data_IF_838968866615
#
_entry.id   IF_838968866615
#
_cell.length_a   1.000
_cell.length_b   1.000
_cell.length_c   1.000
_cell.angle_alpha   90.00
_cell.angle_beta   90.00
_cell.angle_gamma   90.00
#
_symmetry.space_group_name_H-M   'P 1'
#
loop_
_entity.id
_entity.type
_entity.pdbx_description
1 polymer ?
#
# COMPACT_ATOMS: atom_id res chain seq x y z
N UNK A 1 -4.07 19.22 -1.64
CA UNK A 1 -3.46 19.06 -3.23
C UNK A 1 -2.35 17.26 -2.80
N UNK A 2 -2.14 16.86 -3.46
CA UNK A 2 -1.40 15.93 -2.83
C UNK A 2 -1.84 14.36 -2.64
N UNK A 3 -3.03 13.65 -3.14
CA UNK A 3 -3.39 12.48 -3.13
C UNK A 3 -2.95 11.45 -3.38
N UNK A 4 -2.37 12.01 -5.06
CA UNK A 4 -1.71 10.77 -5.89
C UNK A 4 -0.56 10.63 -5.26
N UNK A 5 -0.42 9.28 -5.55
CA UNK A 5 0.81 8.37 -5.46
C UNK A 5 2.12 8.72 -5.25
N UNK A 6 2.41 9.39 -6.25
CA UNK A 6 3.68 10.78 -6.82
C UNK A 6 3.66 11.66 -6.35
N UNK A 7 3.19 12.67 -5.22
CA UNK A 7 2.43 13.51 -4.77
C UNK A 7 3.75 14.36 -4.04
N UNK A 8 4.59 15.17 -4.83
CA UNK A 8 5.15 15.90 -3.87
C UNK A 8 5.18 16.08 -2.17
N UNK A 9 3.85 16.79 -2.24
CA UNK A 9 3.70 17.02 -0.60
C UNK A 9 4.18 15.46 0.62
N UNK A 10 4.28 14.22 -0.10
CA UNK A 10 5.21 13.28 0.86
C UNK A 10 6.45 12.72 0.54
N UNK A 11 7.27 13.79 -0.33
CA UNK A 11 8.42 13.15 -0.42
C UNK A 11 9.33 13.47 0.52
N UNK A 12 10.55 12.34 1.16
CA UNK A 12 10.05 11.16 0.67
C UNK A 12 8.94 10.12 1.27
N UNK A 13 8.39 9.63 0.15
CA UNK A 13 7.06 8.75 0.90
C UNK A 13 7.68 7.66 1.74
N UNK A 14 6.33 7.93 2.97
CA UNK A 14 6.41 6.31 3.67
C UNK A 14 6.60 5.25 2.97
N UNK A 15 7.72 4.48 3.39
CA UNK A 15 7.73 3.04 2.85
C UNK A 15 8.27 2.14 3.84
N UNK A 16 8.00 1.12 3.68
CA UNK A 16 8.69 -0.26 4.47
C UNK A 16 10.15 -0.30 4.97
N UNK A 17 10.69 -0.99 6.21
CA UNK A 17 12.26 -1.15 5.96
C UNK A 17 12.36 -2.11 5.08
N UNK A 18 12.95 -2.84 4.32
CA UNK A 18 13.91 -3.82 3.28
C UNK A 18 13.20 -5.17 4.06
N UNK A 19 12.99 -5.85 3.83
CA UNK A 19 12.54 -7.35 4.06
C UNK A 19 11.57 -6.96 5.75
N UNK A 20 11.00 -5.97 5.58
CA UNK A 20 10.26 -6.22 6.65
C UNK A 20 8.58 -6.54 6.79
N UNK A 21 7.52 -6.41 7.03
CA UNK A 21 5.83 -6.41 6.78
C UNK A 21 5.56 -7.69 5.25
N UNK A 22 6.78 -8.20 5.32
CA UNK A 22 6.44 -9.47 4.17
C UNK A 22 5.27 -10.26 3.67
N UNK A 23 5.37 -10.76 5.22
CA UNK A 23 3.60 -11.49 5.38
C UNK A 23 2.19 -10.79 4.95
N UNK A 24 2.41 -9.24 5.24
CA UNK A 24 1.14 -8.46 5.25
C UNK A 24 1.44 -8.37 3.70
N UNK A 25 2.68 -8.25 3.03
CA UNK A 25 2.52 -7.76 1.85
C UNK A 25 2.14 -8.91 0.58
N UNK A 26 2.37 -10.37 1.19
CA UNK A 26 1.81 -11.14 0.81
C UNK A 26 0.39 -11.67 0.43
N UNK A 27 -0.13 -11.50 1.86
CA UNK A 27 -1.36 -11.44 2.05
C UNK A 27 -1.94 -10.18 0.91
N UNK A 28 -1.85 -9.13 0.86
CA UNK A 28 -2.13 -8.15 0.06
C UNK A 28 -2.29 -8.51 -1.41
N UNK A 29 -1.11 -9.38 -1.95
CA UNK A 29 -0.90 -10.03 -3.00
C UNK A 29 -1.98 -10.87 -3.55
N UNK A 30 -2.15 -11.69 -2.28
CA UNK A 30 -3.12 -13.02 -2.62
C UNK A 30 -4.48 -11.97 -2.36
N UNK A 31 -4.91 -11.16 -2.15
CA UNK A 31 -6.26 -10.62 -2.10
C UNK A 31 -6.66 -9.80 -3.66
N UNK A 32 -5.21 -9.11 -3.86
CA UNK A 32 -5.06 -8.40 -5.01
C UNK A 32 -5.42 -9.13 -6.26
N UNK A 33 -4.56 -10.14 -6.48
CA UNK A 33 -4.22 -11.00 -7.53
C UNK A 33 -4.69 -11.95 -7.82
N UNK A 34 -4.80 -12.90 -6.34
CA UNK A 34 -5.13 -14.52 -6.07
C UNK A 34 -6.64 -14.82 -7.15
N UNK A 35 -7.25 -13.98 -7.26
CA UNK A 35 -8.57 -14.50 -8.05
C UNK A 35 -9.67 -15.01 -6.72
N UNK A 36 -9.09 -15.40 -6.22
CA UNK A 36 -10.37 -16.02 -5.28
C UNK A 36 -10.84 -16.10 -4.09
N UNK A 37 -10.35 -14.71 -3.99
CA UNK A 37 -10.96 -13.67 -3.05
C UNK A 37 -12.41 -13.61 -3.03
N UNK A 38 -13.56 -14.08 -2.05
CA UNK A 38 -14.98 -12.80 -2.02
C UNK A 38 -15.30 -11.48 -2.06
N UNK A 39 -13.69 -10.90 -1.74
CA UNK A 39 -14.47 -9.89 -1.12
C UNK A 39 -13.71 -8.69 -1.71
N UNK A 40 -14.16 -7.49 -2.92
CA UNK A 40 -13.77 -6.72 -3.03
C UNK A 40 -12.95 -5.42 -2.71
N UNK A 41 -12.89 -5.20 -1.13
CA UNK A 41 -12.35 -4.29 0.15
C UNK A 41 -11.51 -5.29 0.60
N UNK A 42 -10.68 -4.43 1.63
CA UNK A 42 -9.42 -5.29 2.28
C UNK A 42 -9.19 -3.96 3.64
N UNK A 43 -9.22 -4.36 4.68
CA UNK A 43 -9.02 -3.15 6.14
C UNK A 43 -7.97 -3.74 6.59
N UNK A 44 -6.96 -2.68 6.29
CA UNK A 44 -5.29 -2.63 6.81
C UNK A 44 -5.47 -1.86 8.08
N UNK A 45 -5.98 -2.53 9.49
CA UNK A 45 -6.08 -1.89 10.91
C UNK A 45 -4.47 -2.50 11.81
N UNK A 46 -4.23 -1.27 12.81
CA UNK A 46 -3.67 -1.43 13.87
C UNK A 46 -3.47 0.14 14.66
N UNK A 47 -2.88 0.26 15.91
CA UNK A 47 -2.15 0.85 16.54
C UNK A 47 -2.01 2.06 15.73
N UNK A 48 -2.13 3.49 16.50
CA UNK A 48 -1.28 4.62 15.39
C UNK A 48 0.36 4.72 15.40
N UNK A 49 0.71 4.85 14.86
CA UNK A 49 2.34 5.20 14.50
C UNK A 49 3.15 3.80 13.87
N UNK A 50 2.29 2.51 13.82
CA UNK A 50 2.72 1.02 13.43
C UNK A 50 3.54 1.11 11.77
N UNK A 51 3.40 2.19 11.11
CA UNK A 51 3.63 1.86 10.08
C UNK A 51 2.75 1.81 8.73
N UNK A 52 1.25 1.82 9.07
CA UNK A 52 0.11 1.40 8.38
C UNK A 52 0.18 2.18 7.00
N UNK A 53 0.03 3.56 6.74
CA UNK A 53 0.58 4.42 5.68
C UNK A 53 1.84 3.83 4.75
N UNK A 54 2.70 3.63 5.47
CA UNK A 54 4.44 2.73 4.52
C UNK A 54 4.36 1.57 3.79
N UNK A 55 3.31 0.40 4.49
CA UNK A 55 2.94 -0.37 3.90
C UNK A 55 1.95 -0.82 3.04
N UNK A 56 0.93 0.44 2.81
CA UNK A 56 -0.09 0.76 2.00
C UNK A 56 0.82 1.12 0.73
N UNK A 57 1.66 2.32 1.32
CA UNK A 57 2.39 3.21 -0.16
C UNK A 57 3.58 1.70 -0.88
N UNK A 58 4.26 1.10 0.13
CA UNK A 58 5.40 0.24 -0.68
C UNK A 58 5.00 -0.49 -1.38
N UNK A 59 3.08 -1.37 -1.00
CA UNK A 59 2.42 -2.14 -1.60
C UNK A 59 1.65 -1.33 -2.54
N UNK A 60 1.34 -0.42 -2.92
CA UNK A 60 1.55 0.25 -4.24
C UNK A 60 1.92 0.99 -4.94
N UNK A 61 3.66 0.51 -4.65
CA UNK A 61 4.78 0.96 -4.91
C UNK A 61 5.06 -0.22 -6.38
N UNK A 62 5.04 -1.50 -5.38
CA UNK A 62 5.12 -3.11 -5.70
C UNK A 62 3.94 -3.10 -7.17
N UNK A 63 3.02 -2.85 -6.53
CA UNK A 63 1.79 -2.84 -7.72
C UNK A 63 2.34 -2.33 -8.91
N UNK A 64 2.57 -1.12 -8.70
CA UNK A 64 2.99 -0.46 -10.06
C UNK A 64 4.30 -0.76 -10.42
N UNK A 65 4.92 -1.25 -9.95
CA UNK A 65 6.32 -1.54 -10.88
C UNK A 65 5.92 -2.96 -11.25
N UNK A 66 4.68 -3.77 -11.39
CA UNK A 66 3.95 -4.91 -11.64
C UNK A 66 2.79 -4.26 -12.83
N UNK A 67 3.19 -3.39 -13.21
CA UNK A 67 1.96 -2.45 -13.88
C UNK A 67 0.19 -3.28 -13.59
N UNK A 68 0.25 -3.91 -12.29
CA UNK A 68 -1.24 -3.97 -11.99
C UNK A 68 -2.00 -3.03 -10.89
N UNK A 69 -1.17 -1.91 -10.69
CA UNK A 69 -1.94 -0.75 -10.11
C UNK A 69 -2.61 0.16 -10.64
N UNK A 70 -4.10 0.26 -10.29
CA UNK A 70 -5.19 0.37 -11.03
C UNK A 70 -5.13 2.19 -10.73
N UNK A 71 -5.11 2.38 -9.75
CA UNK A 71 -5.14 4.05 -9.05
C UNK A 71 -5.01 3.64 -7.13
N UNK A 72 -3.77 4.42 -6.79
CA UNK A 72 -3.76 4.94 -5.24
C UNK A 72 -4.09 5.78 -4.65
N UNK A 73 -4.69 6.61 -4.05
CA UNK A 73 -4.98 7.31 -3.33
C UNK A 73 -4.31 7.71 -1.51
N UNK A 74 -3.48 8.46 -1.08
CA UNK A 74 -2.90 8.78 -0.12
C UNK A 74 -3.29 10.12 0.88
N UNK A 75 -4.58 10.46 1.43
CA UNK A 75 -4.60 11.55 2.39
C UNK A 75 -3.56 11.71 3.27
N UNK A 76 -3.10 13.03 3.67
CA UNK A 76 -1.85 14.08 4.26
C UNK A 76 -2.77 14.96 4.89
N UNK A 77 -3.26 15.49 6.09
CA UNK A 77 -3.38 16.40 6.93
C UNK A 77 -2.67 17.73 6.52
#
# INVERSE_FOLDING_TARGET
IGAMVDSSARDPPPRCHPKTRQSVHERLFIWSCGGQEKWNMMWLHGPAGVGKSAVAQTFAEDCQSRNCLGRAFFFSR
#
